data_IF_201192257920
#
_entry.id   IF_201192257920
#
_cell.length_a   1.000
_cell.length_b   1.000
_cell.length_c   1.000
_cell.angle_alpha   90.00
_cell.angle_beta   90.00
_cell.angle_gamma   90.00
#
_symmetry.space_group_name_H-M   'P 1'
#
loop_
_entity.id
_entity.type
_entity.pdbx_description
1 polymer ?
#
# COMPACT_ATOMS: atom_id res chain seq x y z
N UNK A 1 24.63 -10.25 5.60
CA UNK A 1 23.64 -9.29 6.70
C UNK A 1 22.34 -10.25 6.81
N UNK A 2 21.91 -10.83 7.76
CA UNK A 2 20.18 -10.93 7.52
C UNK A 2 19.06 -9.71 7.21
N UNK A 3 18.08 -10.17 6.16
CA UNK A 3 17.91 -8.77 5.40
C UNK A 3 16.44 -8.38 7.35
N UNK A 4 16.28 -6.89 7.22
CA UNK A 4 15.40 -5.94 7.95
C UNK A 4 14.50 -6.73 8.12
N UNK A 5 13.35 -6.04 9.03
CA UNK A 5 11.86 -6.78 9.30
C UNK A 5 10.98 -5.92 8.60
N UNK A 6 9.97 -6.09 8.72
CA UNK A 6 8.78 -5.10 8.40
C UNK A 6 7.49 -5.23 9.15
N UNK A 7 7.45 -4.37 9.54
CA UNK A 7 5.91 -4.29 10.90
C UNK A 7 4.68 -3.68 9.63
N UNK A 8 3.40 -4.57 9.63
CA UNK A 8 2.52 -4.09 8.62
C UNK A 8 1.45 -3.80 9.60
N UNK A 9 1.18 -2.89 9.64
CA UNK A 9 -0.53 -1.89 9.92
C UNK A 9 -1.66 -2.11 8.79
N UNK A 10 -2.26 -2.70 9.62
CA UNK A 10 -3.50 -3.03 8.24
C UNK A 10 -4.83 -3.48 8.95
N UNK A 11 -5.74 -4.57 8.41
CA UNK A 11 -6.89 -4.80 8.65
C UNK A 11 -7.21 -6.58 8.92
N UNK A 12 -7.39 -7.18 9.64
CA UNK A 12 -7.97 -8.80 9.69
C UNK A 12 -9.06 -8.83 8.68
N UNK A 13 -8.79 -9.26 7.41
CA UNK A 13 -9.77 -9.76 6.33
C UNK A 13 -9.87 -11.31 6.15
N UNK A 14 -10.93 -11.65 5.55
CA UNK A 14 -11.39 -12.84 5.40
C UNK A 14 -11.07 -13.07 3.75
N UNK A 15 -10.89 -12.48 3.07
CA UNK A 15 -10.30 -12.85 1.73
C UNK A 15 -8.96 -13.28 1.73
N UNK A 16 -8.39 -14.26 0.20
CA UNK A 16 -7.48 -15.04 0.76
C UNK A 16 -5.97 -13.98 0.01
N UNK A 17 -6.34 -13.01 -0.48
CA UNK A 17 -5.82 -11.83 -1.44
C UNK A 17 -5.62 -10.43 -0.93
N UNK A 18 -6.33 -10.10 0.55
CA UNK A 18 -6.37 -8.93 1.59
C UNK A 18 -5.83 -9.01 2.49
N UNK A 19 -6.18 -7.72 3.37
CA UNK A 19 -5.64 -7.99 4.84
C UNK A 19 -4.10 -7.99 4.93
N UNK A 20 -4.18 -7.92 6.16
CA UNK A 20 -2.74 -8.68 6.88
C UNK A 20 -2.32 -9.91 6.67
N UNK A 21 -2.98 -10.85 6.57
CA UNK A 21 -2.88 -12.33 6.22
C UNK A 21 -1.89 -12.31 4.08
N UNK A 22 -2.45 -11.40 3.49
CA UNK A 22 -2.29 -11.31 2.74
C UNK A 22 -0.83 -10.62 2.31
N UNK A 23 -0.77 -9.79 2.96
CA UNK A 23 0.49 -8.77 3.26
C UNK A 23 1.58 -10.06 3.75
N UNK A 24 1.15 -10.40 5.10
CA UNK A 24 2.02 -11.42 5.75
C UNK A 24 2.70 -12.99 4.68
N UNK A 25 2.29 -13.01 3.98
CA UNK A 25 2.39 -14.04 2.87
C UNK A 25 3.41 -13.35 1.79
N UNK A 26 3.00 -12.39 1.26
CA UNK A 26 4.05 -11.68 0.23
C UNK A 26 5.00 -11.35 0.90
N UNK A 27 5.57 -10.47 1.89
CA UNK A 27 6.70 -10.61 2.28
C UNK A 27 7.20 -11.71 3.23
N UNK A 28 6.50 -12.90 3.26
CA UNK A 28 7.22 -13.90 3.75
C UNK A 28 7.84 -14.57 2.66
N UNK A 29 7.03 -14.48 1.35
CA UNK A 29 7.46 -15.05 -0.11
C UNK A 29 8.75 -14.58 -0.19
N UNK A 30 9.11 -13.26 -0.06
CA UNK A 30 10.45 -12.93 0.11
C UNK A 30 11.48 -13.23 1.14
N UNK A 31 10.92 -14.07 1.86
CA UNK A 31 12.05 -14.21 3.25
C UNK A 31 12.91 -13.40 3.76
N UNK A 32 11.61 -12.20 3.87
CA UNK A 32 11.91 -10.95 5.11
C UNK A 32 10.93 -11.81 6.45
N UNK A 33 11.39 -11.44 7.48
CA UNK A 33 10.86 -11.06 8.67
C UNK A 33 9.58 -10.30 8.64
N UNK A 34 8.86 -10.82 9.52
CA UNK A 34 7.40 -9.77 9.31
C UNK A 34 6.56 -9.75 10.54
N UNK A 35 6.58 -8.86 11.30
CA UNK A 35 5.26 -8.95 12.59
C UNK A 35 4.37 -7.82 11.90
N UNK A 36 2.84 -8.01 11.87
CA UNK A 36 1.44 -7.73 11.44
C UNK A 36 0.99 -6.81 13.28
N UNK A 37 0.17 -5.87 12.81
CA UNK A 37 -0.48 -5.02 13.65
C UNK A 37 -1.93 -4.92 13.51
N UNK A 38 -3.10 -4.90 13.98
CA UNK A 38 -4.02 -5.36 13.69
C UNK A 38 -4.91 -4.00 13.93
N UNK A 39 -5.08 -2.57 12.83
CA UNK A 39 -6.01 -1.87 13.22
C UNK A 39 -7.70 -1.47 13.40
N UNK A 40 -7.68 -2.80 13.04
CA UNK A 40 -9.42 -3.63 12.88
C UNK A 40 -9.54 -4.58 12.25
N UNK A 41 -10.82 -4.88 11.96
CA UNK A 41 -11.44 -6.07 10.87
C UNK A 41 -12.40 -5.61 9.84
N UNK A 42 -11.88 -5.70 8.91
CA UNK A 42 -13.58 -5.44 7.28
C UNK A 42 -14.18 -6.75 7.83
N UNK A 43 -15.92 -6.30 7.74
CA UNK A 43 -17.20 -6.95 7.84
C UNK A 43 -16.84 -6.63 6.53
N UNK A 44 -17.67 -8.03 5.71
CA UNK A 44 -18.06 -8.64 4.40
C UNK A 44 -19.25 -8.98 3.90
N UNK A 45 -19.80 -8.87 2.75
CA UNK A 45 -20.89 -9.48 2.21
C UNK A 45 -20.22 -10.17 1.20
N UNK A 46 -19.63 -11.35 0.95
CA UNK A 46 -18.53 -11.50 0.23
C UNK A 46 -17.33 -10.83 -0.16
N UNK A 47 -17.36 -10.58 -1.96
CA UNK A 47 -15.83 -9.43 -2.01
C UNK A 47 -16.11 -8.39 -1.29
N UNK A 48 -17.31 -8.01 -1.20
CA UNK A 48 -17.78 -6.77 -1.07
C UNK A 48 -17.71 -6.65 0.36
N UNK A 49 -16.97 -5.09 0.62
CA UNK A 49 -16.47 -4.90 2.30
C UNK A 49 -18.12 -3.28 2.84
N UNK A 50 -18.85 -4.23 3.94
CA UNK A 50 -19.65 -2.89 3.81
C UNK A 50 -19.60 -2.44 5.87
N UNK A 51 -18.66 -3.24 6.23
CA UNK A 51 -18.49 -2.12 7.47
C UNK A 51 -16.97 -2.57 8.24
N UNK A 52 -16.77 -1.68 8.86
CA UNK A 52 -15.21 -1.89 9.71
C UNK A 52 -15.83 -2.07 11.44
N UNK A 53 -14.75 -2.66 11.78
CA UNK A 53 -14.77 -2.55 13.26
C UNK A 53 -12.84 -2.39 13.81
N UNK A 54 -12.85 -1.23 14.41
CA UNK A 54 -11.68 -0.71 14.96
C UNK A 54 -11.26 -1.54 16.07
N UNK A 55 -9.69 -1.73 16.13
CA UNK A 55 -9.00 -2.22 17.35
C UNK A 55 -8.75 -0.84 18.39
N UNK A 56 -9.70 -1.43 19.50
CA UNK A 56 -8.89 -0.60 20.56
C UNK A 56 -7.49 0.22 20.80
N UNK A 57 -7.73 1.79 21.00
CA UNK A 57 -6.53 2.57 20.89
C UNK A 57 -5.24 2.10 21.79
N UNK A 58 -5.56 1.26 22.89
CA UNK A 58 -4.86 0.85 24.00
C UNK A 58 -4.04 -0.46 23.70
N UNK A 59 -5.11 -1.30 22.79
CA UNK A 59 -4.36 -2.60 22.14
C UNK A 59 -3.50 -2.22 21.24
N UNK A 60 -3.89 -1.29 20.39
CA UNK A 60 -2.83 -0.34 19.20
C UNK A 60 -1.57 -0.07 19.72
N UNK A 61 -1.85 0.57 20.95
CA UNK A 61 -0.38 0.82 21.45
C UNK A 61 0.21 0.00 21.83
N UNK A 62 -0.21 -1.19 22.60
CA UNK A 62 0.42 -1.84 23.54
C UNK A 62 1.00 -2.61 22.18
N UNK A 63 0.33 -3.83 21.17
CA UNK A 63 0.81 -4.48 20.10
C UNK A 63 1.82 -3.56 19.04
N UNK A 64 1.95 -2.32 18.99
CA UNK A 64 2.81 -1.87 18.36
C UNK A 64 4.29 -1.63 18.69
N UNK A 65 4.21 -1.46 20.03
CA UNK A 65 5.13 -1.36 21.18
C UNK A 65 6.08 -2.55 21.72
N UNK A 66 5.27 -3.77 21.06
CA UNK A 66 6.12 -5.36 21.11
C UNK A 66 6.31 -5.26 19.79
N UNK A 67 5.74 -5.20 18.82
CA UNK A 67 5.95 -5.77 17.62
C UNK A 67 7.55 -4.87 17.47
N UNK A 68 7.83 -3.94 17.43
CA UNK A 68 8.88 -3.04 17.69
C UNK A 68 10.31 -3.41 18.64
N UNK A 69 9.83 -4.15 19.57
CA UNK A 69 10.62 -4.82 20.15
C UNK A 69 11.12 -6.40 20.04
N UNK A 70 10.29 -7.16 19.48
CA UNK A 70 10.49 -8.66 18.54
C UNK A 70 11.06 -8.48 17.59
N UNK A 71 11.09 -6.90 16.39
CA UNK A 71 11.48 -7.45 15.21
C UNK A 71 12.57 -6.13 15.01
N UNK A 72 13.84 -6.61 14.28
CA UNK A 72 14.64 -5.67 13.57
C UNK A 72 14.09 -4.94 12.78
N UNK A 73 12.78 -4.04 12.75
CA UNK A 73 12.35 -2.66 11.94
C UNK A 73 13.19 -2.31 11.12
N UNK A 74 13.22 -2.15 9.48
CA UNK A 74 13.42 -1.30 8.96
C UNK A 74 12.45 -0.88 7.83
N UNK A 75 11.68 -1.47 7.93
CA UNK A 75 10.37 -1.28 7.06
C UNK A 75 8.99 -1.11 7.54
N UNK A 76 8.40 0.07 7.84
CA UNK A 76 6.71 0.04 7.76
C UNK A 76 5.75 -0.10 6.62
N UNK A 77 5.06 -0.79 6.66
CA UNK A 77 4.04 -1.06 5.84
C UNK A 77 2.66 -0.36 6.02
N UNK A 78 1.82 0.18 5.18
CA UNK A 78 0.82 0.61 6.46
C UNK A 78 -0.51 0.53 5.12
N UNK A 79 -1.20 -0.08 5.79
CA UNK A 79 -2.52 -0.39 4.66
C UNK A 79 -3.75 0.47 5.49
N UNK A 80 -4.93 -0.18 5.75
CA UNK A 80 -5.53 0.29 6.20
C UNK A 80 -5.99 0.81 7.58
N UNK A 81 -6.18 2.38 8.10
CA UNK A 81 -6.12 2.52 9.17
C UNK A 81 -7.97 2.89 9.48
N UNK A 82 -8.60 2.73 10.55
CA UNK A 82 -10.01 3.28 10.58
C UNK A 82 -10.42 4.40 11.41
N UNK A 83 -9.04 5.32 12.17
CA UNK A 83 -10.21 6.72 12.92
C UNK A 83 -8.29 7.59 12.33
N UNK A 84 -8.81 8.94 12.86
CA UNK A 84 -7.55 10.05 13.11
C UNK A 84 -6.87 9.53 14.29
N UNK A 85 -7.37 9.08 15.45
CA UNK A 85 -6.84 8.72 16.54
C UNK A 85 -5.81 7.22 15.89
N UNK A 86 -5.99 6.27 15.41
CA UNK A 86 -5.20 5.00 15.00
C UNK A 86 -4.08 5.38 14.08
N UNK A 87 -4.49 6.88 13.32
CA UNK A 87 -3.41 6.98 12.40
C UNK A 87 -2.21 8.31 13.05
N UNK A 88 -2.73 8.70 14.44
CA UNK A 88 -1.96 9.77 15.49
C UNK A 88 -1.06 8.54 15.72
N UNK A 89 -1.66 7.43 16.24
CA UNK A 89 -0.74 6.57 16.91
C UNK A 89 0.37 5.93 15.67
N UNK A 90 -0.35 5.36 14.72
CA UNK A 90 0.99 5.05 13.55
C UNK A 90 1.99 5.88 13.39
N UNK A 91 1.64 7.24 12.93
CA UNK A 91 2.23 8.54 13.26
C UNK A 91 3.40 8.84 14.03
N UNK A 92 2.96 8.76 15.21
CA UNK A 92 3.90 9.02 16.54
C UNK A 92 5.16 7.66 16.45
N UNK A 93 4.45 6.19 15.83
CA UNK A 93 5.71 5.29 15.99
C UNK A 93 6.79 5.91 14.46
N UNK A 94 6.12 6.21 13.60
CA UNK A 94 7.31 6.78 12.52
C UNK A 94 8.26 7.80 12.84
N UNK A 95 7.35 8.94 13.71
CA UNK A 95 8.53 10.11 14.11
C UNK A 95 9.39 9.73 15.52
N UNK A 96 9.46 8.59 15.81
CA UNK A 96 10.00 7.86 16.92
C UNK A 96 11.37 7.54 16.59
N UNK A 97 11.33 7.01 14.96
CA UNK A 97 12.21 6.35 14.62
C UNK A 97 12.14 6.32 13.16
N UNK A 98 13.17 7.64 13.38
CA UNK A 98 13.60 8.23 11.99
C UNK A 98 14.57 7.54 11.15
N UNK A 99 15.26 6.41 11.21
CA UNK A 99 15.65 5.15 10.04
C UNK A 99 14.85 4.25 9.43
N UNK A 100 13.72 4.19 9.93
CA UNK A 100 12.21 3.51 9.25
C UNK A 100 11.39 4.17 8.12
N UNK A 101 11.55 2.85 7.19
CA UNK A 101 11.43 3.58 5.52
C UNK A 101 9.64 3.21 5.62
N UNK A 102 8.40 4.20 5.07
CA UNK A 102 7.40 3.83 5.10
C UNK A 102 7.00 3.23 3.79
N UNK A 103 5.81 2.31 3.67
CA UNK A 103 5.31 2.14 2.33
C UNK A 103 4.06 2.11 3.07
N UNK A 104 3.35 3.51 2.17
CA UNK A 104 1.92 4.00 2.33
C UNK A 104 1.05 2.92 1.45
N UNK A 105 0.11 2.12 1.28
CA UNK A 105 -0.79 1.83 0.50
C UNK A 105 -2.44 2.03 0.76
N UNK A 106 -2.84 3.27 -0.18
CA UNK A 106 -4.06 4.05 0.32
C UNK A 106 -4.82 3.60 0.01
N UNK A 107 -4.60 2.56 -0.87
CA UNK A 107 -6.45 1.92 -1.74
C UNK A 107 -6.91 0.66 -0.33
N UNK A 108 -6.45 0.25 0.12
CA UNK A 108 -6.94 -0.55 1.32
C UNK A 108 -7.74 0.95 2.63
N UNK A 109 -7.04 1.71 3.12
CA UNK A 109 -7.38 2.91 3.47
C UNK A 109 -9.14 3.47 3.10
N UNK A 110 -9.34 3.18 1.40
CA UNK A 110 -10.67 4.13 0.95
C UNK A 110 -11.93 2.64 0.84
N UNK A 111 -10.66 1.76 0.84
CA UNK A 111 -12.22 0.52 -0.30
C UNK A 111 -12.50 -0.55 1.01
N UNK A 112 -11.72 -0.59 2.35
CA UNK A 112 -11.87 -1.50 3.66
C UNK A 112 -13.47 -1.01 3.99
N UNK A 113 -14.36 -1.07 3.92
CA UNK A 113 -15.69 -0.68 4.68
C UNK A 113 -16.07 0.90 3.88
N UNK A 114 -16.53 2.03 4.95
CA UNK A 114 -17.66 3.30 4.52
C UNK A 114 -16.49 3.95 4.29
N UNK A 115 -17.05 4.89 3.67
CA UNK A 115 -15.85 5.96 3.42
C UNK A 115 -14.88 6.71 4.53
N UNK A 116 -14.23 6.53 4.17
CA UNK A 116 -13.29 7.13 5.63
C UNK A 116 -13.73 8.43 5.95
N UNK A 117 -13.93 8.91 7.30
CA UNK A 117 -14.52 9.95 7.44
C UNK A 117 -13.29 11.50 7.26
N UNK A 118 -13.57 12.41 7.29
CA UNK A 118 -12.74 13.93 6.51
C UNK A 118 -11.80 13.88 7.61
N UNK A 119 -11.69 13.57 8.86
CA UNK A 119 -10.88 14.40 10.48
C UNK A 119 -9.85 12.75 10.01
N UNK A 120 -10.34 11.90 9.41
CA UNK A 120 -9.15 10.58 9.27
C UNK A 120 -8.35 10.62 7.71
N UNK A 121 -8.97 11.10 6.98
CA UNK A 121 -8.09 11.34 5.58
C UNK A 121 -7.41 12.39 5.64
N UNK A 122 -7.93 13.92 7.05
CA UNK A 122 -6.36 15.13 7.08
C UNK A 122 -5.87 14.37 7.63
N UNK A 123 -6.06 13.36 9.21
CA UNK A 123 -4.72 12.68 10.14
C UNK A 123 -4.03 12.08 8.91
N UNK A 124 -4.20 11.53 7.95
CA UNK A 124 -3.48 10.82 7.18
C UNK A 124 -2.56 11.50 6.18
N UNK A 125 -3.17 12.74 5.59
CA UNK A 125 -1.98 13.43 4.86
C UNK A 125 -1.37 14.49 5.58
N UNK A 126 -1.65 14.50 6.94
CA UNK A 126 -0.67 15.58 7.43
C UNK A 126 -0.38 14.71 8.72
N UNK A 127 0.18 13.86 8.78
CA UNK A 127 0.83 13.10 10.03
C UNK A 127 1.43 11.94 9.53
N UNK A 128 0.94 11.49 8.49
CA UNK A 128 1.69 10.17 7.40
C UNK A 128 2.29 10.66 6.78
N UNK A 129 1.49 10.68 5.64
CA UNK A 129 2.22 11.39 4.13
C UNK A 129 3.45 11.97 4.20
N UNK A 130 3.91 12.77 5.10
CA UNK A 130 4.81 13.49 4.95
C UNK A 130 6.11 12.49 5.08
N UNK A 131 5.73 11.68 5.59
CA UNK A 131 6.85 10.66 6.39
C UNK A 131 7.12 9.33 5.38
N UNK A 132 6.37 9.57 4.25
CA UNK A 132 6.35 8.35 3.38
C UNK A 132 7.56 8.19 2.18
N UNK A 133 7.98 7.24 2.36
CA UNK A 133 9.16 6.63 1.33
C UNK A 133 8.08 6.29 -0.46
N UNK A 134 7.55 5.62 0.11
CA UNK A 134 6.80 5.08 -1.25
C UNK A 134 5.13 4.81 -0.98
N UNK A 135 3.95 5.94 -1.90
CA UNK A 135 3.36 5.54 -1.71
C UNK A 135 2.76 4.84 -3.18
N UNK A 136 1.52 3.97 -2.47
CA UNK A 136 0.88 3.49 -3.98
C UNK A 136 -0.62 3.43 -3.52
N UNK A 137 -1.16 3.72 -4.96
CA UNK A 137 -2.23 4.29 -5.10
C UNK A 137 -3.21 4.23 -5.98
N UNK A 138 -4.43 3.85 -6.35
CA UNK A 138 -5.03 4.32 -7.55
C UNK A 138 -5.28 5.71 -7.75
N UNK A 139 -5.68 6.41 -8.89
CA UNK A 139 -6.17 7.68 -9.35
C UNK A 139 -7.32 7.78 -8.72
N UNK A 140 -8.40 7.42 -8.30
CA UNK A 140 -9.21 8.10 -7.13
C UNK A 140 -8.75 8.67 -5.59
N UNK A 141 -8.11 7.51 -5.31
CA UNK A 141 -7.23 7.61 -3.89
C UNK A 141 -6.55 8.79 -4.16
N UNK A 142 -5.39 8.84 -4.92
CA UNK A 142 -4.43 10.14 -5.29
C UNK A 142 -5.44 11.35 -5.27
N UNK A 143 -6.63 11.30 -6.20
CA UNK A 143 -7.64 12.79 -6.05
C UNK A 143 -8.44 12.84 -4.93
N UNK A 144 -8.26 11.94 -3.88
CA UNK A 144 -9.30 12.27 -2.53
C UNK A 144 -8.40 12.73 -1.57
N UNK A 145 -6.84 12.61 -2.01
CA UNK A 145 -5.92 13.03 -0.82
C UNK A 145 -5.80 14.64 -1.18
N UNK A 146 -5.23 14.54 -2.63
CA UNK A 146 -5.14 16.32 -3.13
C UNK A 146 -6.86 16.99 -3.06
N UNK A 147 -8.17 16.50 -3.13
CA UNK A 147 -9.29 17.58 -2.82
C UNK A 147 -9.06 17.88 -1.50
N UNK A 148 -8.90 16.72 -1.00
CA UNK A 148 -8.73 17.20 1.11
C UNK A 148 -7.78 17.89 1.10
N UNK A 149 -6.21 18.63 0.20
CA UNK A 149 -5.75 19.16 0.56
C UNK A 149 -6.14 20.70 0.06
N UNK A 150 -7.34 20.73 -1.13
CA UNK A 150 -7.80 22.43 -1.55
C UNK A 150 -7.34 21.87 -3.00
N UNK A 151 -6.85 21.38 -3.67
CA UNK A 151 -5.64 20.67 -4.69
C UNK A 151 -6.81 20.26 -5.73
N UNK A 152 -7.78 20.75 -6.49
CA UNK A 152 -8.34 20.23 -7.45
C UNK A 152 -7.53 19.47 -8.84
N UNK A 153 -8.15 18.57 -8.66
CA UNK A 153 -7.27 17.88 -9.74
C UNK A 153 -8.32 17.16 -11.10
N UNK A 154 -8.18 17.13 -11.88
CA UNK A 154 -9.20 16.33 -12.83
C UNK A 154 -8.42 15.14 -13.12
N UNK A 155 -9.76 14.30 -13.44
CA UNK A 155 -9.64 12.48 -14.07
C UNK A 155 -8.51 13.12 -15.33
N UNK A 156 -7.58 12.00 -14.93
CA UNK A 156 -5.99 12.07 -15.98
C UNK A 156 -6.30 11.18 -17.45
N UNK A 157 -6.12 11.85 -18.30
CA UNK A 157 -6.66 11.07 -19.29
C UNK A 157 -5.61 10.40 -20.36
N UNK A 158 -4.28 10.87 -19.67
CA UNK A 158 -3.05 10.82 -20.37
C UNK A 158 -2.34 10.00 -19.61
N UNK A 159 -1.02 9.23 -19.66
CA UNK A 159 0.18 9.10 -18.91
C UNK A 159 0.90 10.16 -18.39
N UNK A 160 0.74 11.26 -18.83
CA UNK A 160 1.27 12.50 -18.84
C UNK A 160 0.67 12.96 -18.02
N UNK A 161 -0.53 13.46 -17.55
CA UNK A 161 -1.70 13.53 -16.91
C UNK A 161 -1.79 12.94 -15.42
N UNK A 162 -1.17 11.71 -15.39
CA UNK A 162 -0.72 10.50 -14.33
C UNK A 162 0.29 10.87 -13.42
N UNK A 163 1.14 11.58 -14.47
CA UNK A 163 2.99 12.18 -13.58
C UNK A 163 2.56 13.19 -13.33
N UNK A 164 1.98 14.02 -13.73
CA UNK A 164 1.38 15.42 -13.42
C UNK A 164 0.93 15.38 -11.78
N UNK A 165 -0.20 14.39 -12.12
CA UNK A 165 -0.84 13.94 -10.69
C UNK A 165 0.08 13.54 -9.75
N UNK A 166 0.93 12.81 -9.75
CA UNK A 166 1.66 12.26 -8.61
C UNK A 166 2.76 13.25 -8.54
N UNK A 167 3.19 13.93 -9.35
CA UNK A 167 4.50 15.27 -9.06
C UNK A 167 3.62 15.85 -7.60
N UNK A 168 2.13 16.06 -8.28
CA UNK A 168 1.69 17.01 -7.12
C UNK A 168 0.85 16.48 -6.09
N UNK A 169 0.63 15.51 -5.90
CA UNK A 169 0.58 14.43 -4.54
C UNK A 169 2.35 14.53 -3.82
N UNK A 170 3.27 14.54 -4.44
CA UNK A 170 4.30 14.04 -4.29
C UNK A 170 4.83 15.66 -2.95
N UNK A 171 4.29 16.85 -3.93
CA UNK A 171 4.53 18.21 -3.11
C UNK A 171 3.76 17.99 -1.30
N UNK A 172 2.98 17.02 -1.54
CA UNK A 172 2.57 17.30 0.05
C UNK A 172 2.96 15.89 0.85
N UNK A 173 4.13 15.77 0.36
CA UNK A 173 5.01 14.71 1.42
C UNK A 173 5.92 13.28 0.64
N UNK A 174 5.43 12.63 0.20
CA UNK A 174 5.50 11.34 -0.28
C UNK A 174 7.06 11.55 -1.09
N UNK A 175 7.84 10.64 -0.90
CA UNK A 175 9.44 10.63 -1.98
C UNK A 175 9.32 10.38 -3.13
N UNK A 176 7.97 9.11 -3.14
CA UNK A 176 8.01 8.43 -4.62
C UNK A 176 6.35 8.57 -4.06
N UNK A 177 5.71 8.38 -5.35
CA UNK A 177 4.26 7.99 -5.86
C UNK A 177 3.86 7.38 -7.23
N UNK A 178 3.53 5.82 -6.57
CA UNK A 178 2.96 4.65 -7.43
C UNK A 178 1.65 5.23 -7.59
N UNK A 179 1.37 5.06 -9.13
CA UNK A 179 0.07 5.00 -9.42
C UNK A 179 -0.61 4.18 -10.45
N UNK A 180 -1.48 2.92 -10.19
CA UNK A 180 -1.49 1.98 -10.35
C UNK A 180 -2.83 2.24 -11.28
N UNK A 181 -3.10 1.00 -11.91
CA UNK A 181 -4.71 0.91 -12.87
C UNK A 181 -4.97 1.93 -13.73
N UNK A 182 -4.83 2.82 -14.46
CA UNK A 182 -5.21 4.11 -15.51
C UNK A 182 -5.03 3.25 -16.55
N UNK A 183 -6.22 2.89 -17.16
CA UNK A 183 -6.64 2.79 -18.98
C UNK A 183 -6.75 1.44 -19.29
N UNK A 184 -7.29 0.38 -18.53
CA UNK A 184 -7.39 -1.17 -19.60
C UNK A 184 -8.46 -1.81 -19.61
N UNK A 185 -9.09 -1.96 -20.66
CA UNK A 185 -10.57 -2.72 -20.34
C UNK A 185 -10.10 -4.13 -20.74
N UNK A 186 -10.65 -5.02 -19.65
CA UNK A 186 -10.16 -6.75 -20.05
C UNK A 186 -11.05 -7.60 -20.60
N UNK A 187 -11.68 -7.26 -21.70
CA UNK A 187 -12.64 -7.67 -22.18
C UNK A 187 -12.39 -9.12 -22.84
N UNK A 188 -10.69 -9.40 -23.89
CA UNK A 188 -10.11 -10.39 -24.47
C UNK A 188 -10.02 -11.96 -23.17
N UNK A 189 -9.69 -11.60 -22.58
CA UNK A 189 -9.53 -12.09 -20.88
C UNK A 189 -8.65 -12.16 -20.85
N UNK A 190 -7.29 -11.31 -21.18
CA UNK A 190 -5.98 -10.94 -20.85
C UNK A 190 -6.29 -9.52 -19.68
N UNK A 191 -4.89 -10.08 -19.14
CA UNK A 191 -4.72 -8.95 -17.68
C UNK A 191 -3.89 -7.82 -18.28
N UNK A 192 -3.95 -6.51 -17.70
CA UNK A 192 -2.85 -5.41 -18.07
C UNK A 192 -2.34 -5.27 -16.79
N UNK A 193 -1.54 -5.75 -16.13
CA UNK A 193 -0.87 -5.02 -14.85
C UNK A 193 0.12 -3.63 -15.19
N UNK A 194 -0.03 -2.59 -14.69
CA UNK A 194 0.13 -1.26 -14.91
C UNK A 194 0.62 -0.29 -13.93
N UNK A 195 1.73 0.69 -13.62
CA UNK A 195 1.74 1.22 -12.94
C UNK A 195 3.12 2.68 -13.75
N UNK A 196 2.60 3.73 -12.70
CA UNK A 196 3.40 5.07 -12.93
C UNK A 196 3.97 5.25 -11.74
N UNK A 197 5.48 5.66 -11.42
CA UNK A 197 6.28 5.58 -10.57
C UNK A 197 6.98 7.13 -10.76
N UNK A 198 6.85 8.24 -9.93
CA UNK A 198 7.06 9.13 -9.20
C UNK A 198 7.99 9.74 -8.57
N UNK A 199 8.86 10.11 -8.93
CA UNK A 199 9.92 9.88 -7.45
C UNK A 199 11.45 10.48 -8.04
N UNK A 200 11.98 9.76 -9.00
CA UNK A 200 13.23 9.79 -9.65
C UNK A 200 13.99 10.76 -10.48
N UNK A 201 15.01 10.67 -10.60
CA UNK A 201 15.40 11.82 -12.12
C UNK A 201 14.31 11.74 -13.37
N UNK A 202 13.69 10.22 -13.80
CA UNK A 202 12.76 10.26 -14.62
C UNK A 202 11.64 9.32 -14.65
N UNK A 203 10.33 9.06 -14.73
CA UNK A 203 9.21 8.32 -14.14
C UNK A 203 9.47 7.22 -14.84
N UNK A 204 9.11 6.09 -14.36
CA UNK A 204 8.98 4.59 -14.95
C UNK A 204 7.48 4.41 -14.52
N UNK A 205 7.66 4.00 -16.16
CA UNK A 205 6.01 3.81 -16.60
C UNK A 205 6.40 1.63 -16.57
N UNK A 206 5.48 1.56 -16.39
CA UNK A 206 5.56 -0.48 -16.73
C UNK A 206 4.29 -0.72 -17.29
N UNK A 207 4.07 -1.37 -17.99
CA UNK A 207 2.92 -1.89 -18.41
C UNK A 207 3.04 -2.99 -19.37
N UNK A 208 2.62 -4.14 -18.44
CA UNK A 208 2.45 -5.49 -19.05
C UNK A 208 1.29 -6.39 -19.19
N UNK A 209 0.75 -6.52 -20.42
CA UNK A 209 -0.48 -7.44 -20.95
C UNK A 209 0.15 -9.19 -20.58
N UNK A 210 -1.09 -9.97 -20.38
CA UNK A 210 -0.35 -11.47 -20.51
C UNK A 210 -2.21 -12.05 -20.06
N UNK A 211 -2.02 -13.21 -20.11
CA UNK A 211 -3.00 -14.26 -20.15
C UNK A 211 -2.83 -14.44 -18.43
N UNK A 212 -4.04 -14.12 -17.63
CA UNK A 212 -4.67 -14.77 -16.55
C UNK A 212 -5.14 -15.84 -16.10
N UNK A 213 -4.37 -17.16 -16.54
CA UNK A 213 -5.26 -18.44 -16.92
C UNK A 213 -6.52 -18.89 -15.76
N UNK A 214 -5.89 -18.38 -14.67
CA UNK A 214 -7.09 -18.91 -12.82
C UNK A 214 -7.66 -17.42 -12.75
N UNK A 215 -7.81 -16.17 -13.90
CA UNK A 215 -8.81 -15.34 -13.49
C UNK A 215 -8.37 -14.69 -11.93
N UNK A 216 -7.11 -14.56 -11.77
CA UNK A 216 -6.61 -14.26 -10.20
C UNK A 216 -7.15 -12.63 -10.04
N UNK A 217 -7.74 -12.07 -9.23
CA UNK A 217 -8.31 -11.03 -8.90
C UNK A 217 -7.63 -10.37 -7.77
N UNK A 218 -7.24 -9.46 -7.14
CA UNK A 218 -6.52 -8.56 -5.95
C UNK A 218 -4.59 -8.95 -6.02
N UNK A 219 -4.44 -9.23 -6.95
CA UNK A 219 -3.19 -10.10 -7.05
C UNK A 219 -2.02 -8.20 -6.49
N UNK A 220 -2.68 -7.49 -7.41
CA UNK A 220 -1.85 -5.82 -7.38
C UNK A 220 -1.97 -5.50 -5.08
N UNK A 221 -2.92 -6.15 -4.94
CA UNK A 221 -2.75 -5.81 -3.49
C UNK A 221 -1.18 -5.90 -2.79
N UNK A 222 -0.53 -7.10 -3.97
CA UNK A 222 0.73 -7.96 -3.33
C UNK A 222 1.83 -6.89 -3.29
N UNK A 223 1.39 -5.83 -4.43
CA UNK A 223 2.84 -4.94 -4.54
C UNK A 223 3.52 -4.33 -3.73
N UNK A 224 2.83 -3.32 -2.95
CA UNK A 224 3.31 -2.56 -1.81
C UNK A 224 3.58 -3.44 -0.53
N UNK A 225 3.34 -4.77 -0.07
CA UNK A 225 4.34 -4.99 1.20
C UNK A 225 5.10 -5.85 0.20
N UNK A 226 5.41 -6.24 -0.72
CA UNK A 226 6.36 -6.90 -1.67
C UNK A 226 7.79 -5.83 -1.84
N UNK A 227 7.39 -4.36 -1.52
CA UNK A 227 7.89 -3.21 -2.19
C UNK A 227 8.64 -3.14 -0.35
N UNK A 228 7.64 -3.25 0.50
CA UNK A 228 8.18 -3.29 1.53
C UNK A 228 9.44 -3.82 2.23
N UNK A 229 9.18 -5.64 1.65
CA UNK A 229 10.50 -6.93 1.60
C UNK A 229 11.68 -5.79 1.11
N UNK A 230 11.29 -5.87 -0.15
CA UNK A 230 12.45 -4.88 -0.77
C UNK A 230 13.45 -4.42 -0.51
N UNK A 231 12.53 -3.48 -0.62
CA UNK A 231 13.28 -2.10 0.84
C UNK A 231 14.15 -2.52 1.99
N UNK A 232 13.40 -3.63 2.99
CA UNK A 232 14.03 -4.19 3.95
C UNK A 232 15.21 -4.94 4.01
N UNK A 233 15.68 -5.50 2.37
CA UNK A 233 16.56 -5.79 1.81
C UNK A 233 17.70 -4.93 1.51
N UNK A 234 17.52 -3.63 1.87
CA UNK A 234 18.15 -2.71 0.96
C UNK A 234 18.11 -2.22 -0.34
N UNK A 235 17.49 -3.25 -1.19
CA UNK A 235 17.06 -2.27 -2.61
C UNK A 235 17.03 -1.11 -2.70
N UNK A 236 17.68 -0.51 -4.00
CA UNK A 236 16.82 1.15 -4.17
C UNK A 236 15.78 1.06 -4.41
N UNK A 237 14.94 2.34 -4.79
CA UNK A 237 12.99 2.73 -4.73
C UNK A 237 12.86 1.95 -5.85
N UNK A 238 13.42 2.12 -6.88
CA UNK A 238 13.13 2.24 -8.43
C UNK A 238 13.19 0.60 -8.74
N UNK A 239 14.20 -0.53 -7.98
CA UNK A 239 14.92 -1.94 -8.01
C UNK A 239 13.30 -2.88 -7.45
N UNK A 240 12.95 -1.79 -6.10
CA UNK A 240 12.24 -2.49 -5.49
C UNK A 240 11.02 -2.81 -5.91
N UNK A 241 10.33 -1.28 -6.68
CA UNK A 241 9.33 -1.15 -7.31
C UNK A 241 8.98 -2.24 -8.74
N UNK A 242 10.30 -2.35 -8.99
CA UNK A 242 10.20 -2.96 -10.74
C UNK A 242 10.39 -4.51 -10.34
N UNK A 243 11.33 -4.81 -8.94
CA UNK A 243 11.37 -6.44 -8.72
C UNK A 243 10.07 -6.99 -8.17
N UNK A 244 9.26 -6.00 -7.21
CA UNK A 244 7.24 -5.99 -7.02
C UNK A 244 7.06 -6.60 -7.46
N UNK A 245 6.52 -5.93 -8.82
CA UNK A 245 5.88 -5.71 -10.23
C UNK A 245 6.36 -7.01 -11.23
N UNK A 246 7.02 -7.67 -11.34
CA UNK A 246 7.46 -8.33 -11.97
C UNK A 246 7.12 -10.29 -11.19
N UNK A 247 7.54 -10.13 -9.38
CA UNK A 247 7.03 -11.21 -8.96
C UNK A 247 5.35 -11.17 -8.81
N UNK A 248 4.67 -9.89 -8.69
CA UNK A 248 3.76 -9.90 -9.32
C UNK A 248 2.49 -10.59 -10.45
N UNK A 249 3.41 -9.99 -11.53
CA UNK A 249 3.11 -10.71 -12.52
C UNK A 249 3.59 -12.24 -13.01
N UNK A 250 4.41 -12.43 -12.63
CA UNK A 250 4.96 -13.92 -12.76
C UNK A 250 3.91 -14.92 -11.75
N UNK A 251 3.27 -14.53 -10.67
CA UNK A 251 2.33 -14.98 -9.92
C UNK A 251 1.35 -15.08 -10.49
N UNK A 252 0.79 -14.10 -11.23
CA UNK A 252 -0.26 -13.99 -12.13
C UNK A 252 -0.55 -15.20 -13.69
N UNK A 253 0.61 -14.97 -14.13
CA UNK A 253 1.21 -16.02 -15.27
C UNK A 253 1.02 -17.48 -14.70
N UNK A 254 1.30 -17.92 -13.52
CA UNK A 254 1.90 -18.89 -13.28
C UNK A 254 0.25 -19.24 -12.54
N UNK A 255 -0.52 -18.81 -11.91
CA UNK A 255 -1.34 -19.34 -11.38
C UNK A 255 -1.80 -19.74 -10.03
N UNK A 256 -0.38 -19.47 -9.29
CA UNK A 256 -0.32 -19.55 -7.94
C UNK A 256 -0.35 -18.58 -7.25
N UNK A 257 -1.36 -18.31 -6.09
CA UNK A 257 -0.83 -17.05 -5.12
C UNK A 257 -1.08 -17.59 -3.69
N UNK A 258 0.21 -17.75 -3.64
CA UNK A 258 0.63 -18.26 -2.22
C UNK A 258 0.26 -19.35 -1.43
N UNK A 259 0.41 -20.61 -2.76
CA UNK A 259 -0.13 -21.87 -2.47
C UNK A 259 0.94 -22.99 -1.87
#
# INVERSE_FOLDING_TARGET
>A
MQPGGVLVFGCSDELVNSGLKADERAITAQGVPVITVSAGSAIRNGEEPVDNTATALEALINETGDALRKIDCKVVKIGALFSAESIRIVARTLQQSEHLMTVLDAEPFFKTGPAPKQEAVTALRKEILPSVKVLSATVPEVKALLDEAGIPVDYPKSIQDVQSMANTLRNLGPEYVIIKREMFEETDGMTTLHFVLCGGEEPLIVASRFENPKKLFGASYSIPPVIAAHLAKGYGTQEAVSASFKFVEEMIKGGDYFS
#
